data_IF_140273017970
#
_entry.id   IF_140273017970
#
_cell.length_a   1.000
_cell.length_b   1.000
_cell.length_c   1.000
_cell.angle_alpha   90.00
_cell.angle_beta   90.00
_cell.angle_gamma   90.00
#
_symmetry.space_group_name_H-M   'P 1'
#
loop_
_entity.id
_entity.type
_entity.pdbx_description
1 polymer ?
#
# COMPACT_ATOMS: atom_id res chain seq x y z
N UNK A 1 3.30 -22.74 -0.12
CA UNK A 1 2.36 -21.71 -0.62
C UNK A 1 3.54 -20.48 -1.63
N UNK A 2 3.00 -20.58 -3.18
CA UNK A 2 4.24 -19.14 -3.49
C UNK A 2 4.90 -18.06 -3.07
N UNK A 3 6.04 -17.99 -2.40
CA UNK A 3 6.25 -16.85 -1.94
C UNK A 3 5.94 -15.37 -2.15
N UNK A 4 5.96 -15.44 -3.68
CA UNK A 4 5.31 -14.10 -4.51
C UNK A 4 3.84 -14.29 -4.26
N UNK A 5 2.57 -14.96 -4.17
CA UNK A 5 1.97 -14.95 -3.88
C UNK A 5 1.67 -14.73 -2.51
N UNK A 6 2.18 -14.66 -1.57
CA UNK A 6 2.56 -14.23 -0.40
C UNK A 6 2.55 -12.90 -0.09
N UNK A 7 3.33 -12.71 -0.73
CA UNK A 7 3.77 -11.02 -0.62
C UNK A 7 2.97 -10.16 -1.56
N UNK A 8 2.17 -10.72 -2.55
CA UNK A 8 1.03 -9.81 -3.25
C UNK A 8 -0.28 -9.58 -2.34
N UNK A 9 -0.62 -10.77 -1.78
CA UNK A 9 -1.15 -11.30 -0.35
C UNK A 9 -1.48 -9.95 0.59
N UNK A 10 -0.09 -9.66 1.01
CA UNK A 10 0.62 -9.18 1.83
C UNK A 10 0.29 -7.27 1.26
N UNK A 11 0.19 -7.10 0.20
CA UNK A 11 -0.10 -5.74 -0.69
C UNK A 11 -1.53 -5.81 -0.42
N UNK A 12 -2.25 -6.55 -0.74
CA UNK A 12 -3.76 -6.43 -1.08
C UNK A 12 -3.98 -6.26 0.80
N UNK A 13 -4.02 -6.80 1.62
CA UNK A 13 -3.96 -7.09 3.11
C UNK A 13 -3.67 -5.48 3.44
N UNK A 14 -3.00 -4.81 3.38
CA UNK A 14 -2.50 -3.11 3.51
C UNK A 14 -3.11 -2.36 2.75
N UNK A 15 -3.42 -2.61 1.91
CA UNK A 15 -4.60 -2.25 1.52
C UNK A 15 -5.81 -1.90 1.58
N UNK A 16 -6.49 -2.81 2.23
CA UNK A 16 -7.70 -3.08 3.03
C UNK A 16 -7.43 -2.56 4.19
N UNK A 17 -6.42 -2.60 5.26
CA UNK A 17 -6.26 -1.99 6.12
C UNK A 17 -6.05 0.07 6.02
N UNK A 18 -6.18 0.35 5.15
CA UNK A 18 -6.35 1.73 4.55
C UNK A 18 -7.08 2.16 4.20
N UNK A 19 -8.00 1.18 3.66
CA UNK A 19 -9.66 1.78 3.19
C UNK A 19 -10.25 1.87 4.26
N UNK A 20 -9.92 0.33 5.35
CA UNK A 20 -10.55 0.66 6.64
C UNK A 20 -10.62 1.77 7.38
N UNK A 21 -8.96 2.30 7.53
CA UNK A 21 -8.87 3.75 8.19
C UNK A 21 -9.40 4.88 7.65
N UNK A 22 -9.15 4.79 6.38
CA UNK A 22 -9.97 5.83 5.55
C UNK A 22 -11.24 5.77 5.44
N UNK A 23 -12.39 5.19 5.86
CA UNK A 23 -13.28 5.02 5.97
C UNK A 23 -13.99 4.84 7.51
N UNK A 24 -13.06 5.15 8.45
CA UNK A 24 -14.17 5.44 9.87
C UNK A 24 -14.29 6.85 9.98
N UNK A 25 -15.76 6.72 10.75
CA UNK A 25 -16.53 7.61 11.16
C UNK A 25 -15.79 8.78 11.26
N UNK A 26 -15.90 10.09 11.40
CA UNK A 26 -15.02 11.02 11.63
C UNK A 26 -13.37 10.99 11.60
N UNK A 27 -13.17 10.60 10.50
CA UNK A 27 -11.76 10.37 10.37
C UNK A 27 -11.63 11.40 9.68
N UNK A 28 -10.56 12.41 9.99
CA UNK A 28 -9.81 13.91 9.66
C UNK A 28 -8.20 13.39 9.15
N UNK A 29 -8.06 13.76 7.59
CA UNK A 29 -6.42 13.48 7.51
C UNK A 29 -6.39 14.86 6.61
N UNK A 30 -5.05 14.94 7.01
CA UNK A 30 -4.22 16.11 6.40
C UNK A 30 -4.35 15.57 4.47
N UNK A 31 -4.92 17.06 3.79
CA UNK A 31 -4.72 16.97 2.62
C UNK A 31 -3.99 16.04 2.13
N UNK A 32 -2.24 16.48 2.13
CA UNK A 32 -1.00 15.97 2.24
C UNK A 32 -0.55 14.56 2.14
N UNK A 33 -1.42 13.92 3.27
CA UNK A 33 -1.17 12.61 3.99
C UNK A 33 -2.10 11.54 2.88
N UNK A 34 -3.13 12.51 2.77
CA UNK A 34 -4.16 11.39 1.23
C UNK A 34 -3.45 11.51 0.37
N UNK A 35 -2.60 12.74 -0.45
CA UNK A 35 -2.08 13.16 -1.58
C UNK A 35 -1.29 12.05 -1.46
N UNK A 36 -0.18 11.78 -0.40
CA UNK A 36 0.99 10.39 -0.34
C UNK A 36 0.66 9.48 -0.58
N UNK A 37 -1.00 9.00 0.48
CA UNK A 37 -1.79 7.58 0.44
C UNK A 37 -1.91 7.68 -1.03
N UNK A 38 -2.36 8.12 -2.03
CA UNK A 38 -2.87 7.94 -2.99
C UNK A 38 -1.85 7.71 -4.14
N UNK A 39 -0.65 8.52 -4.19
CA UNK A 39 0.27 8.53 -5.34
C UNK A 39 1.23 7.05 -4.89
N UNK A 40 1.32 6.54 -3.89
CA UNK A 40 1.53 5.31 -3.42
C UNK A 40 0.86 4.18 -3.52
N UNK A 41 -0.43 3.98 -3.50
CA UNK A 41 -1.43 2.97 -3.68
C UNK A 41 -1.18 3.37 -5.37
N UNK A 42 -1.27 4.31 -6.06
CA UNK A 42 -1.36 4.25 -7.47
C UNK A 42 0.08 3.32 -8.17
N UNK A 43 0.98 3.50 -7.36
CA UNK A 43 2.47 3.11 -7.74
C UNK A 43 2.51 1.64 -7.38
N UNK A 44 1.94 0.97 -6.17
CA UNK A 44 1.72 0.34 -5.70
C UNK A 44 1.06 -1.03 -7.25
N UNK A 45 -0.63 -0.27 -7.70
CA UNK A 45 -0.68 -0.84 -8.92
C UNK A 45 -0.08 -1.12 -9.87
N UNK A 46 0.72 0.20 -10.05
CA UNK A 46 2.02 0.09 -11.68
C UNK A 46 3.12 -1.63 -11.38
N UNK A 47 3.51 -1.26 -9.98
CA UNK A 47 4.25 -2.32 -9.93
C UNK A 47 3.77 -3.76 -9.54
N UNK A 48 2.71 -4.17 -9.20
CA UNK A 48 1.68 -5.35 -9.51
C UNK A 48 1.48 -5.78 -10.81
N UNK A 49 1.09 -4.74 -11.69
CA UNK A 49 0.77 -4.67 -13.08
C UNK A 49 2.06 -5.19 -13.71
N UNK A 50 3.35 -4.94 -13.45
CA UNK A 50 4.84 -4.82 -13.90
C UNK A 50 5.03 -6.50 -13.64
N UNK A 51 4.38 -6.87 -12.52
CA UNK A 51 5.06 -8.39 -12.21
C UNK A 51 4.40 -9.57 -12.88
N UNK A 52 2.73 -8.75 -12.58
CA UNK A 52 2.41 -10.30 -13.63
C UNK A 52 2.09 -9.27 -15.18
N UNK A 53 2.92 -8.68 -15.69
CA UNK A 53 3.10 -8.92 -16.83
C UNK A 53 4.62 -9.13 -17.35
N UNK A 54 5.52 -9.80 -16.56
CA UNK A 54 6.79 -10.15 -16.61
C UNK A 54 7.47 -9.05 -16.74
N UNK A 55 7.25 -7.50 -16.76
CA UNK A 55 7.57 -6.56 -16.78
C UNK A 55 8.78 -6.35 -16.10
N UNK A 56 9.13 -6.67 -14.63
CA UNK A 56 9.97 -6.91 -13.59
C UNK A 56 10.97 -7.91 -13.67
N UNK A 57 12.49 -7.68 -13.94
CA UNK A 57 13.34 -8.69 -13.86
C UNK A 57 13.70 -9.45 -12.53
N UNK A 58 13.02 -9.14 -11.71
CA UNK A 58 12.62 -9.41 -10.35
C UNK A 58 11.66 -9.17 -9.21
N UNK A 59 10.53 -10.14 -9.86
CA UNK A 59 9.08 -9.95 -8.93
C UNK A 59 9.54 -10.22 -7.56
N UNK A 60 10.22 -10.96 -6.73
CA UNK A 60 10.21 -10.74 -5.31
C UNK A 60 10.90 -9.19 -5.04
N UNK A 61 12.14 -8.48 -5.60
CA UNK A 61 12.15 -7.91 -5.74
C UNK A 61 11.30 -6.27 -5.52
N UNK A 62 10.71 -6.70 -7.09
CA UNK A 62 9.62 -5.54 -7.31
C UNK A 62 8.28 -5.88 -6.02
N UNK A 63 7.74 -6.95 -5.55
CA UNK A 63 7.18 -7.17 -4.29
C UNK A 63 7.35 -6.89 -2.86
N UNK A 64 8.55 -7.15 -2.47
CA UNK A 64 9.13 -6.34 -1.43
C UNK A 64 9.15 -4.66 -1.47
N UNK A 65 9.68 -4.51 -2.54
CA UNK A 65 9.23 -2.48 -3.13
C UNK A 65 7.88 -2.32 -2.50
N UNK A 66 6.77 -2.84 -3.54
CA UNK A 66 5.51 -2.29 -3.45
C UNK A 66 4.96 -2.62 -1.55
N UNK A 67 5.63 -3.59 -0.84
CA UNK A 67 5.57 -3.83 0.57
C UNK A 67 5.77 -2.82 1.18
N UNK A 68 6.80 -2.36 0.62
CA UNK A 68 7.30 -0.90 1.35
C UNK A 68 6.35 0.26 1.16
N UNK A 69 6.03 0.44 0.10
CA UNK A 69 5.43 1.86 -0.37
C UNK A 69 3.84 1.78 0.04
N UNK A 70 2.99 0.35 -0.03
CA UNK A 70 1.78 -0.32 0.69
C UNK A 70 2.01 0.40 2.39
N UNK A 71 3.21 0.17 3.31
CA UNK A 71 3.40 0.63 4.32
C UNK A 71 3.57 2.21 4.41
N UNK A 72 4.16 2.44 3.88
CA UNK A 72 4.08 3.45 3.65
C UNK A 72 3.03 4.66 3.80
N UNK A 73 2.02 4.37 3.10
CA UNK A 73 0.85 5.06 2.67
C UNK A 73 -0.32 4.27 3.74
N UNK A 74 -0.22 2.95 4.63
CA UNK A 74 -0.95 3.23 6.09
C UNK A 74 -0.14 3.77 7.12
N UNK A 75 1.50 3.98 7.03
CA UNK A 75 1.55 4.68 8.21
C UNK A 75 1.36 6.46 7.98
N UNK A 76 1.17 6.49 6.94
CA UNK A 76 0.52 8.10 6.66
C UNK A 76 -0.72 8.37 6.74
N UNK A 77 -1.44 7.47 7.11
CA UNK A 77 -3.18 7.17 7.10
C UNK A 77 -2.80 7.02 8.98
N UNK A 78 -2.05 6.28 9.41
CA UNK A 78 -2.26 5.76 10.99
C UNK A 78 -2.07 6.36 11.64
N UNK A 79 -0.67 7.63 11.50
CA UNK A 79 0.01 8.23 12.49
C UNK A 79 -0.69 9.11 12.81
N UNK A 80 -2.61 9.62 12.45
CA UNK A 80 -3.26 10.34 12.83
C UNK A 80 -4.04 9.41 14.19
N UNK A 81 -3.97 8.28 14.64
CA UNK A 81 -4.89 7.47 15.79
C UNK A 81 -3.49 7.95 17.00
N UNK A 82 -2.68 8.33 16.77
CA UNK A 82 -1.60 9.23 17.97
C UNK A 82 -1.78 10.22 18.36
N UNK A 83 -3.34 11.25 18.60
CA UNK A 83 -3.17 12.61 18.33
C UNK A 83 -4.48 12.82 18.70
N UNK A 84 -5.07 11.71 19.39
CA UNK A 84 -6.46 12.37 20.49
C UNK A 84 -6.17 11.93 21.72
#
# INVERSE_FOLDING_TARGET
MNIEVEQALKVKSIALDIIEELLKDEAHFKEKDLKQTAEMLSRCVCDLVNVYTGISESHESALKGTIAKARISYNAIAAYKQKV
#
